data_IF_276660139384
#
_entry.id   IF_276660139384
#
_cell.length_a   1.000
_cell.length_b   1.000
_cell.length_c   1.000
_cell.angle_alpha   90.00
_cell.angle_beta   90.00
_cell.angle_gamma   90.00
#
_symmetry.space_group_name_H-M   'P 1'
#
loop_
_entity.id
_entity.type
_entity.pdbx_description
1 polymer ?
#
# COMPACT_ATOMS: atom_id res chain seq x y z
N UNK A 1 -29.01 45.72 54.29
CA UNK A 1 -28.81 44.42 53.56
C UNK A 1 -28.50 44.68 52.17
N UNK A 2 -27.68 44.55 51.65
CA UNK A 2 -27.55 44.14 50.39
C UNK A 2 -25.97 43.53 50.32
N UNK A 3 -25.93 42.42 49.81
CA UNK A 3 -24.23 42.25 49.47
C UNK A 3 -24.29 41.87 48.11
N UNK A 4 -23.08 42.71 47.14
CA UNK A 4 -22.87 42.03 46.48
C UNK A 4 -21.62 41.46 46.11
N UNK A 5 -21.39 40.38 46.15
CA UNK A 5 -19.41 39.84 46.21
C UNK A 5 -19.56 39.19 44.61
N UNK A 6 -18.84 40.34 44.09
CA UNK A 6 -18.23 40.42 42.96
C UNK A 6 -16.96 38.64 42.93
N UNK A 7 -17.75 37.75 42.10
CA UNK A 7 -17.28 36.52 42.26
C UNK A 7 -16.28 36.50 40.70
N UNK A 8 -14.71 37.32 40.56
CA UNK A 8 -14.04 36.68 39.23
C UNK A 8 -13.63 34.68 39.41
N UNK A 9 -14.58 34.23 38.81
CA UNK A 9 -13.90 32.82 38.15
C UNK A 9 -12.94 33.09 37.69
N UNK A 10 -11.24 32.18 37.71
CA UNK A 10 -10.77 32.54 36.97
C UNK A 10 -10.99 31.47 35.53
N UNK A 11 -10.80 31.72 34.66
CA UNK A 11 -11.08 30.38 32.97
C UNK A 11 -9.94 30.08 33.29
N UNK A 12 -9.57 28.61 33.67
CA UNK A 12 -9.21 27.75 33.25
C UNK A 12 -9.24 27.44 31.39
N UNK A 13 -8.36 27.90 30.65
CA UNK A 13 -8.44 27.57 29.16
C UNK A 13 -7.58 26.28 29.51
N UNK A 14 -8.07 25.13 29.38
CA UNK A 14 -7.36 23.70 29.51
C UNK A 14 -6.84 23.63 27.96
N UNK A 15 -5.75 23.70 26.87
CA UNK A 15 -5.70 23.03 25.52
C UNK A 15 -6.13 21.87 25.65
N UNK A 16 -7.39 21.58 24.75
CA UNK A 16 -7.09 20.31 24.14
C UNK A 16 -6.57 19.63 23.26
N UNK A 17 -5.61 18.96 23.48
CA UNK A 17 -4.69 17.78 22.77
C UNK A 17 -5.74 18.20 21.37
N UNK A 18 -4.98 18.89 20.76
CA UNK A 18 -5.33 18.41 18.78
C UNK A 18 -5.13 16.83 18.50
N UNK A 19 -6.22 16.27 18.72
CA UNK A 19 -6.13 14.73 17.99
C UNK A 19 -5.78 14.77 17.05
N UNK A 20 -4.97 15.14 16.33
CA UNK A 20 -4.04 15.02 14.50
C UNK A 20 -4.88 13.61 14.32
N UNK A 21 -6.27 13.30 14.03
CA UNK A 21 -6.76 12.20 13.15
C UNK A 21 -6.30 12.32 12.40
N UNK A 22 -5.42 11.25 11.70
CA UNK A 22 -5.30 10.63 9.79
C UNK A 22 -6.47 10.61 9.82
N UNK A 23 -7.03 10.79 8.34
CA UNK A 23 -8.33 10.33 7.79
C UNK A 23 -7.64 8.97 6.69
N UNK A 24 -8.99 8.07 6.93
CA UNK A 24 -8.59 7.24 6.46
C UNK A 24 -8.63 6.90 5.50
N UNK A 25 -7.64 5.84 4.93
CA UNK A 25 -7.21 5.93 3.47
C UNK A 25 -8.12 5.93 2.14
N UNK A 26 -9.54 5.09 3.04
CA UNK A 26 -10.50 4.60 2.26
C UNK A 26 -11.60 6.32 1.75
N UNK A 27 -11.49 6.81 3.06
CA UNK A 27 -12.32 8.50 3.04
C UNK A 27 -11.19 9.20 1.61
N UNK A 28 -10.31 8.94 1.69
CA UNK A 28 -9.36 9.83 0.86
C UNK A 28 -8.34 9.13 -0.58
N UNK A 29 -9.33 8.25 -0.88
CA UNK A 29 -9.19 7.36 -2.23
C UNK A 29 -9.65 7.97 -3.80
N UNK A 30 -9.79 9.85 -3.62
CA UNK A 30 -10.00 10.35 -4.46
C UNK A 30 -8.25 10.47 -5.64
N UNK A 31 -7.50 10.65 -4.26
CA UNK A 31 -6.07 10.90 -4.73
C UNK A 31 -4.93 10.85 -3.79
N UNK A 32 -5.06 9.49 -3.26
CA UNK A 32 -3.85 9.28 -2.12
C UNK A 32 -2.30 9.04 -2.50
N UNK A 33 -1.67 10.33 -2.13
CA UNK A 33 -0.36 9.62 -2.15
C UNK A 33 -0.55 8.41 -0.94
N UNK A 34 0.06 8.23 -0.77
CA UNK A 34 0.85 7.24 0.88
C UNK A 34 2.14 7.40 0.88
N UNK A 35 2.56 6.95 2.79
CA UNK A 35 3.44 7.69 3.14
C UNK A 35 4.12 6.27 3.67
N UNK A 36 4.03 5.39 3.78
CA UNK A 36 4.58 3.91 3.79
C UNK A 36 6.36 4.24 3.70
N UNK A 37 6.88 3.35 4.36
CA UNK A 37 9.20 3.09 4.72
C UNK A 37 7.96 2.09 3.58
N UNK A 38 9.39 1.90 2.48
CA UNK A 38 9.27 0.71 1.93
C UNK A 38 10.57 0.21 1.94
N UNK A 39 11.07 -1.39 2.04
CA UNK A 39 12.11 -2.19 2.62
C UNK A 39 12.21 -3.31 1.66
N UNK A 40 13.58 -3.31 1.28
CA UNK A 40 13.80 -4.90 0.72
C UNK A 40 14.60 -5.42 1.72
N UNK A 41 14.54 -6.81 2.17
CA UNK A 41 15.51 -7.51 3.30
C UNK A 41 15.31 -6.87 4.50
N UNK A 42 14.53 -5.87 4.74
CA UNK A 42 14.87 -5.21 6.16
C UNK A 42 15.33 -3.91 5.49
N UNK A 43 16.00 -3.50 4.34
CA UNK A 43 16.95 -2.53 3.71
C UNK A 43 16.39 -1.54 3.06
N UNK A 44 16.28 -0.54 3.56
CA UNK A 44 15.41 0.69 3.49
C UNK A 44 15.59 0.97 1.83
N UNK A 45 14.49 1.60 0.88
CA UNK A 45 14.74 1.92 -0.04
C UNK A 45 14.06 3.25 -0.41
N UNK A 46 14.81 4.11 -0.96
CA UNK A 46 14.62 5.59 -1.78
C UNK A 46 13.17 5.66 -2.54
N UNK A 47 12.00 5.89 -1.78
CA UNK A 47 11.08 5.77 -2.11
C UNK A 47 10.82 7.32 -3.35
N UNK A 48 10.47 7.35 -4.46
CA UNK A 48 10.19 9.00 -5.49
C UNK A 48 8.88 8.91 -5.42
N UNK A 49 7.83 8.06 -5.70
CA UNK A 49 6.47 8.04 -5.85
C UNK A 49 6.10 7.12 -4.83
N UNK A 50 5.03 7.48 -4.36
CA UNK A 50 4.15 6.08 -3.68
C UNK A 50 2.34 6.21 -3.86
N UNK A 51 1.52 5.56 -4.01
CA UNK A 51 0.58 5.52 -3.89
C UNK A 51 -0.74 4.58 -3.82
N UNK A 52 -2.05 4.52 -4.10
CA UNK A 52 -3.12 3.68 -4.02
C UNK A 52 -3.50 4.01 -5.55
N UNK A 53 -3.54 2.71 -6.46
CA UNK A 53 -4.79 3.16 -7.79
C UNK A 53 -5.70 2.09 -7.43
N UNK A 54 -6.63 2.22 -8.17
CA UNK A 54 -7.75 1.01 -8.68
C UNK A 54 -7.42 1.03 -10.73
N UNK A 55 -6.81 -0.13 -10.78
CA UNK A 55 -6.59 -0.78 -11.77
C UNK A 55 -7.50 -2.04 -12.29
N UNK A 56 -7.67 -2.19 -13.66
CA UNK A 56 -7.80 -3.28 -14.50
C UNK A 56 -7.11 -4.49 -14.11
N UNK A 57 -7.01 -5.59 -14.28
CA UNK A 57 -5.66 -7.02 -13.85
C UNK A 57 -7.08 -7.71 -14.83
N UNK A 58 -6.14 -8.36 -15.98
CA UNK A 58 -6.42 -8.90 -16.73
C UNK A 58 -5.07 -10.28 -15.97
N UNK A 59 -6.44 -12.01 -16.32
CA UNK A 59 -5.25 -12.58 -16.00
C UNK A 59 -5.91 -13.71 -17.11
N UNK A 60 -5.07 -14.39 -17.67
CA UNK A 60 -5.16 -15.58 -18.43
C UNK A 60 -4.73 -16.24 -17.62
N UNK A 61 -6.33 -17.51 -17.83
CA UNK A 61 -6.56 -18.58 -17.31
C UNK A 61 -6.05 -19.81 -18.48
N UNK A 62 -5.28 -20.91 -18.33
CA UNK A 62 -5.10 -22.33 -18.79
C UNK A 62 -5.68 -23.41 -18.64
N UNK A 63 -7.19 -23.49 -18.98
CA UNK A 63 -8.23 -24.74 -19.25
C UNK A 63 -7.40 -25.33 -19.78
N UNK A 64 -6.92 -27.26 -19.17
CA UNK A 64 -6.72 -28.33 -20.02
C UNK A 64 -8.04 -28.67 -20.49
N UNK A 65 -8.30 -29.12 -21.58
CA UNK A 65 -9.87 -29.84 -21.67
C UNK A 65 -9.03 -31.11 -23.08
N UNK A 66 -9.12 -31.73 -22.37
CA UNK A 66 -8.33 -33.06 -22.91
C UNK A 66 -7.13 -33.04 -23.47
N UNK A 67 -6.39 -34.06 -24.53
CA UNK A 67 -5.09 -34.41 -24.33
C UNK A 67 -4.45 -33.53 -25.40
N UNK A 68 -5.21 -32.63 -26.01
CA UNK A 68 -4.67 -31.49 -26.90
C UNK A 68 -5.15 -29.98 -26.95
N UNK A 69 -6.18 -29.18 -26.27
CA UNK A 69 -6.73 -27.99 -26.34
C UNK A 69 -6.40 -27.30 -25.55
N UNK A 70 -5.67 -26.46 -25.40
CA UNK A 70 -5.83 -25.51 -24.02
C UNK A 70 -6.57 -24.07 -24.42
N UNK A 71 -7.01 -23.76 -24.22
CA UNK A 71 -8.49 -23.04 -23.84
C UNK A 71 -7.35 -22.00 -22.71
N UNK A 72 -7.24 -20.15 -23.55
CA UNK A 72 -7.01 -19.30 -22.61
C UNK A 72 -8.38 -18.61 -22.21
N UNK A 73 -8.88 -18.17 -21.33
CA UNK A 73 -9.91 -17.77 -20.84
C UNK A 73 -9.63 -16.06 -19.74
N UNK A 74 -9.47 -15.62 -20.82
CA UNK A 74 -9.44 -14.35 -20.17
C UNK A 74 -10.37 -13.71 -18.94
N UNK A 75 -10.13 -13.41 -17.85
CA UNK A 75 -10.99 -12.66 -16.84
C UNK A 75 -10.45 -11.37 -16.70
N UNK A 76 -11.35 -10.16 -16.61
CA UNK A 76 -10.88 -9.05 -16.44
C UNK A 76 -11.55 -8.56 -14.99
N UNK A 77 -10.88 -7.94 -14.01
CA UNK A 77 -11.56 -7.61 -13.13
C UNK A 77 -11.39 -6.10 -12.63
N UNK A 78 -11.42 -5.33 -11.39
CA UNK A 78 -10.80 -4.31 -10.59
C UNK A 78 -10.08 -4.75 -9.26
N UNK A 79 -8.94 -4.49 -9.31
CA UNK A 79 -8.43 -4.10 -8.17
C UNK A 79 -7.57 -2.83 -7.60
N UNK A 80 -7.54 -2.47 -6.05
CA UNK A 80 -6.45 -2.08 -5.86
C UNK A 80 -5.41 -2.36 -5.76
N UNK A 81 -4.13 -1.54 -6.47
CA UNK A 81 -2.39 -2.08 -6.46
C UNK A 81 -1.91 -0.49 -5.74
N UNK A 82 -1.00 -1.28 -4.60
CA UNK A 82 0.04 -0.69 -4.13
C UNK A 82 0.94 -0.38 -5.50
N UNK A 83 1.03 1.04 -5.50
CA UNK A 83 2.28 1.98 -6.70
C UNK A 83 3.22 2.34 -5.67
N UNK A 84 4.73 1.94 -6.43
CA UNK A 84 5.72 3.11 -5.93
C UNK A 84 6.76 2.56 -6.94
N UNK A 85 6.98 4.26 -6.88
CA UNK A 85 8.66 4.08 -7.74
C UNK A 85 9.89 4.44 -6.54
N UNK A 86 11.09 3.48 -7.03
CA UNK A 86 12.37 3.95 -6.25
C UNK A 86 13.63 4.27 -6.99
N UNK A 87 14.52 4.94 -6.29
CA UNK A 87 16.08 4.87 -6.56
C UNK A 87 16.80 3.72 -7.07
N UNK A 88 17.47 4.17 -8.10
CA UNK A 88 17.74 3.16 -9.16
C UNK A 88 19.28 2.35 -8.42
N UNK A 89 19.41 2.22 -6.88
CA UNK A 89 20.91 1.86 -6.38
C UNK A 89 20.25 0.21 -5.66
N UNK A 90 19.57 -0.13 -6.30
CA UNK A 90 19.46 -1.60 -5.81
C UNK A 90 18.88 -2.39 -7.04
N UNK A 91 19.45 -3.19 -7.55
CA UNK A 91 19.60 -4.28 -8.81
C UNK A 91 19.20 -5.40 -8.03
N UNK A 92 17.47 -5.87 -7.91
CA UNK A 92 17.46 -7.23 -7.69
C UNK A 92 16.84 -8.27 -8.70
N UNK A 93 18.22 -8.98 -8.91
CA UNK A 93 18.43 -9.89 -9.68
C UNK A 93 17.03 -11.04 -10.03
N UNK A 94 16.63 -11.22 -8.75
CA UNK A 94 15.57 -12.40 -8.53
C UNK A 94 13.91 -12.30 -8.81
N UNK A 95 14.01 -10.58 -8.22
CA UNK A 95 12.55 -10.25 -8.00
C UNK A 95 12.44 -10.60 -6.33
N UNK A 96 10.91 -10.68 -5.93
CA UNK A 96 10.43 -10.67 -4.83
C UNK A 96 9.57 -11.70 -4.73
N UNK A 97 9.52 -12.42 -3.87
CA UNK A 97 8.42 -13.70 -3.09
C UNK A 97 7.45 -13.27 -2.24
N UNK A 98 7.35 -12.24 -1.23
CA UNK A 98 6.34 -12.10 -0.34
C UNK A 98 6.69 -10.71 -0.41
N UNK A 99 5.22 -9.97 0.20
CA UNK A 99 5.24 -8.45 0.46
C UNK A 99 4.60 -8.62 1.99
N UNK A 100 4.67 -7.57 2.78
CA UNK A 100 4.94 -7.88 4.51
C UNK A 100 4.49 -6.28 4.99
N UNK A 101 3.23 -6.36 5.42
CA UNK A 101 2.89 -5.12 5.99
C UNK A 101 2.96 -5.06 7.31
N UNK A 102 3.36 -4.08 8.44
CA UNK A 102 3.82 -3.70 9.47
C UNK A 102 3.38 -2.62 10.05
N UNK A 103 3.11 -2.54 11.09
CA UNK A 103 2.68 -1.58 12.38
C UNK A 103 3.99 -1.92 13.21
N UNK A 104 4.87 -0.63 13.21
CA UNK A 104 6.05 -0.66 13.96
C UNK A 104 6.76 -2.02 13.77
N UNK A 105 7.02 -2.78 14.44
CA UNK A 105 7.62 -4.54 14.65
C UNK A 105 6.16 -5.39 14.15
N UNK A 106 4.92 -5.19 14.14
CA UNK A 106 4.22 -6.05 14.23
C UNK A 106 3.98 -6.32 12.99
N UNK A 107 3.92 -7.78 12.44
CA UNK A 107 3.74 -7.88 11.01
C UNK A 107 1.96 -8.23 11.09
N UNK A 108 1.39 -7.20 9.96
CA UNK A 108 -0.31 -7.30 9.98
C UNK A 108 -0.45 -7.92 9.28
N UNK A 109 -0.08 -8.49 8.07
CA UNK A 109 -0.66 -9.12 6.81
C UNK A 109 0.79 -9.20 6.17
N UNK A 110 0.56 -10.59 5.03
CA UNK A 110 1.47 -10.94 4.18
C UNK A 110 0.84 -11.60 3.12
N UNK A 111 1.58 -11.26 1.44
CA UNK A 111 0.88 -11.68 0.56
C UNK A 111 2.08 -12.07 0.20
N UNK A 112 1.60 -13.61 -0.58
CA UNK A 112 2.74 -14.01 -1.63
C UNK A 112 2.56 -13.30 -3.10
N UNK A 113 3.75 -13.22 -3.67
CA UNK A 113 3.69 -12.72 -5.14
C UNK A 113 4.13 -13.88 -6.26
N UNK A 114 4.20 -15.25 -5.80
CA UNK A 114 3.88 -15.90 -6.39
C UNK A 114 3.17 -16.39 -7.54
N UNK A 115 1.64 -15.82 -7.27
CA UNK A 115 0.28 -15.90 -8.70
C UNK A 115 0.71 -15.33 -9.53
N UNK A 116 0.53 -15.05 -10.85
CA UNK A 116 0.27 -14.51 -11.87
C UNK A 116 -0.66 -13.33 -11.29
N UNK A 117 -0.32 -12.13 -12.02
CA UNK A 117 -1.68 -10.63 -11.94
C UNK A 117 -1.10 -10.55 -10.44
N UNK A 118 -0.29 -10.18 -9.75
CA UNK A 118 -0.34 -10.02 -8.59
C UNK A 118 0.64 -9.06 -8.42
N UNK A 119 1.83 -8.75 -9.36
CA UNK A 119 3.33 -8.16 -9.39
C UNK A 119 2.99 -7.48 -10.93
N UNK A 120 2.88 -6.32 -11.04
CA UNK A 120 3.12 -5.94 -12.28
C UNK A 120 4.35 -4.88 -12.00
N UNK A 121 5.30 -5.45 -12.99
CA UNK A 121 6.76 -4.20 -13.41
C UNK A 121 6.49 -3.86 -14.21
N UNK A 122 6.79 -2.64 -14.77
CA UNK A 122 6.98 -2.17 -15.78
C UNK A 122 8.37 -1.92 -16.08
N UNK A 123 8.68 -2.88 -16.57
CA UNK A 123 10.18 -2.37 -17.42
C UNK A 123 10.50 -1.21 -18.33
N UNK A 124 9.20 -0.66 -19.32
CA UNK A 124 9.36 -0.11 -19.59
C UNK A 124 8.22 1.57 -19.21
N UNK A 125 8.47 2.08 -18.60
CA UNK A 125 7.80 2.89 -17.41
C UNK A 125 6.45 3.28 -18.02
N UNK A 126 5.21 3.69 -16.90
CA UNK A 126 5.23 4.76 -16.80
C UNK A 126 5.95 5.59 -17.88
N UNK A 127 5.71 6.63 -18.63
CA UNK A 127 6.27 7.45 -18.90
C UNK A 127 6.91 8.24 -18.27
N UNK A 128 8.52 9.05 -17.96
CA UNK A 128 9.25 9.11 -16.55
C UNK A 128 9.59 8.78 -15.22
N UNK A 129 8.91 6.66 -15.07
CA UNK A 129 9.04 6.74 -13.75
C UNK A 129 9.98 5.34 -13.93
N UNK A 130 11.47 5.50 -14.03
CA UNK A 130 12.24 4.37 -13.48
C UNK A 130 11.90 3.26 -12.34
N UNK A 131 12.32 2.34 -12.80
CA UNK A 131 11.98 1.31 -10.94
C UNK A 131 10.61 1.44 -10.80
N UNK A 132 9.52 1.59 -11.50
CA UNK A 132 8.03 1.16 -11.21
C UNK A 132 7.76 -0.09 -10.37
N UNK A 133 6.90 -0.03 -9.64
CA UNK A 133 6.43 -1.35 -8.80
C UNK A 133 4.88 -1.12 -8.87
N UNK A 134 3.73 -2.26 -9.47
CA UNK A 134 2.51 -2.31 -8.62
C UNK A 134 2.56 -3.53 -8.35
N UNK A 135 1.63 -3.65 -7.08
CA UNK A 135 1.03 -4.88 -6.71
C UNK A 135 -0.24 -5.32 -6.21
N UNK A 136 -0.77 -5.68 -6.55
CA UNK A 136 -1.92 -6.32 -6.73
C UNK A 136 -2.27 -6.64 -4.99
N UNK A 137 -3.58 -5.82 -4.40
CA UNK A 137 -3.72 -5.62 -3.29
C UNK A 137 -4.93 -6.70 -2.94
N UNK A 138 -5.51 -7.61 -3.98
CA UNK A 138 -6.71 -8.28 -4.15
C UNK A 138 -5.94 -8.70 -2.40
N UNK A 139 -7.48 -8.93 -1.80
CA UNK A 139 -7.34 -9.72 -0.25
C UNK A 139 -6.43 -8.98 0.88
N UNK A 140 -6.22 -7.82 0.59
CA UNK A 140 -5.94 -6.89 1.97
C UNK A 140 -7.06 -6.13 2.01
N UNK A 141 -7.71 -6.13 3.17
CA UNK A 141 -9.02 -5.11 3.42
C UNK A 141 -8.17 -3.52 3.34
N UNK A 142 -8.92 -2.30 2.40
CA UNK A 142 -7.80 -1.53 2.44
C UNK A 142 -7.95 -0.77 3.52
N UNK A 143 -8.76 -0.68 4.75
CA UNK A 143 -8.74 -0.16 6.05
C UNK A 143 -7.33 -0.58 7.09
N UNK A 144 -6.84 -2.08 6.56
CA UNK A 144 -5.89 -2.53 7.10
C UNK A 144 -4.45 -1.71 6.41
N UNK A 145 -4.20 -1.07 5.35
CA UNK A 145 -3.43 -0.10 5.19
C UNK A 145 -3.39 1.17 6.37
N UNK A 146 -4.54 2.11 7.05
CA UNK A 146 -4.43 2.80 7.54
C UNK A 146 -3.26 2.65 8.91
N UNK A 147 -3.24 1.38 9.49
CA UNK A 147 -2.10 1.19 10.59
C UNK A 147 -0.86 0.80 10.08
N UNK A 148 -0.65 0.58 8.77
CA UNK A 148 0.91 0.33 8.12
C UNK A 148 1.44 1.59 7.87
N UNK A 149 2.65 1.33 8.50
CA UNK A 149 3.83 2.51 8.24
C UNK A 149 4.68 1.37 7.63
N UNK A 150 5.12 1.02 7.70
CA UNK A 150 6.38 0.12 6.71
C UNK A 150 5.63 -1.11 5.39
N UNK A 151 6.08 -1.52 4.98
CA UNK A 151 6.13 -2.27 3.42
C UNK A 151 7.58 -3.12 3.26
N UNK A 152 7.53 -4.58 3.74
CA UNK A 152 8.34 -5.15 3.12
C UNK A 152 8.89 -6.11 2.12
N UNK A 153 9.76 -6.11 1.22
CA UNK A 153 9.49 -7.60 0.32
C UNK A 153 10.74 -7.87 0.72
N UNK A 154 10.40 -9.38 0.52
CA UNK A 154 11.41 -10.39 0.73
C UNK A 154 11.59 -10.82 -1.02
N UNK A 155 13.37 -10.65 -0.87
CA UNK A 155 13.49 -10.95 -2.05
C UNK A 155 13.39 -13.19 -2.46
N UNK A 156 13.16 -13.18 -3.66
CA UNK A 156 13.46 -14.50 -4.09
C UNK A 156 14.86 -15.04 -3.85
N UNK A 157 14.71 -16.03 -3.26
CA UNK A 157 15.83 -17.28 -2.71
C UNK A 157 16.24 -18.07 -3.97
#
# INVERSE_FOLDING_TARGET
MRYIGLLLLPLFLSPLPAIDAKESILEQLSLVKTDFKFTVDNIPLEIRTQGITLRAVEVQREHKISSETKQINDFAYRAYHLEFSFEREYKFPAGFDVVEFYSGNDLIRSISLKRSGRKFTAAEGRLHEDNFIAINLRGVPLAVLDSVDRVNFRGAK
#
